data_IF_111985037844
#
_entry.id   IF_111985037844
#
_cell.length_a   1.000
_cell.length_b   1.000
_cell.length_c   1.000
_cell.angle_alpha   90.00
_cell.angle_beta   90.00
_cell.angle_gamma   90.00
#
_symmetry.space_group_name_H-M   'P 1'
#
loop_
_entity.id
_entity.type
_entity.pdbx_description
1 polymer ?
#
# COMPACT_ATOMS: atom_id res chain seq x y z
N UNK A 1 -16.33 -9.76 -27.70
CA UNK A 1 -16.17 -11.14 -26.43
C UNK A 1 -15.33 -10.54 -25.63
N UNK A 2 -15.78 -10.54 -24.51
CA UNK A 2 -16.00 -10.11 -23.36
C UNK A 2 -14.83 -11.41 -22.41
N UNK A 3 -13.65 -10.67 -21.95
CA UNK A 3 -12.78 -11.43 -21.58
C UNK A 3 -12.47 -12.22 -20.44
N UNK A 4 -13.34 -11.16 -19.44
CA UNK A 4 -12.87 -11.32 -17.96
C UNK A 4 -15.26 -11.91 -17.70
N UNK A 5 -15.21 -13.02 -17.46
CA UNK A 5 -16.46 -13.93 -17.06
C UNK A 5 -16.46 -14.09 -15.72
N UNK A 6 -16.36 -13.33 -14.68
CA UNK A 6 -16.47 -13.50 -12.64
C UNK A 6 -17.78 -14.51 -13.11
N UNK A 7 -18.05 -16.02 -12.33
CA UNK A 7 -19.20 -16.63 -11.92
C UNK A 7 -19.69 -15.84 -10.74
N UNK A 8 -20.87 -15.75 -10.75
CA UNK A 8 -21.40 -14.98 -9.45
C UNK A 8 -21.55 -15.49 -8.28
N UNK A 9 -21.43 -17.67 -8.17
CA UNK A 9 -21.06 -17.81 -7.07
C UNK A 9 -19.82 -18.34 -6.67
N UNK A 10 -18.65 -17.40 -7.31
CA UNK A 10 -17.66 -17.25 -6.68
C UNK A 10 -17.38 -15.59 -5.65
N UNK A 11 -18.45 -14.96 -6.02
CA UNK A 11 -18.89 -13.86 -5.47
C UNK A 11 -19.16 -13.67 -4.22
N UNK A 12 -20.46 -15.15 -4.06
CA UNK A 12 -21.24 -15.29 -2.74
C UNK A 12 -20.12 -16.82 -1.93
N UNK A 13 -19.39 -17.19 -2.14
CA UNK A 13 -18.47 -17.89 -1.24
C UNK A 13 -17.56 -17.04 -0.76
N UNK A 14 -16.47 -16.14 -1.73
CA UNK A 14 -15.75 -15.38 -0.72
C UNK A 14 -16.68 -14.43 0.06
N UNK A 15 -17.67 -13.97 -0.82
CA UNK A 15 -18.73 -13.34 0.79
C UNK A 15 -18.85 -14.25 1.88
N UNK A 16 -19.47 -15.36 2.12
CA UNK A 16 -19.60 -16.07 2.48
C UNK A 16 -18.16 -16.66 3.79
N UNK A 17 -17.08 -16.66 3.43
CA UNK A 17 -15.69 -16.71 3.99
C UNK A 17 -15.70 -15.33 4.75
N UNK A 18 -15.27 -14.16 3.89
CA UNK A 18 -15.38 -13.01 4.51
C UNK A 18 -16.60 -12.74 5.74
N UNK A 19 -17.97 -12.80 5.20
CA UNK A 19 -18.98 -12.64 6.62
C UNK A 19 -18.42 -13.96 7.85
N UNK A 20 -18.35 -15.00 7.43
CA UNK A 20 -17.16 -15.66 8.62
C UNK A 20 -16.20 -15.14 9.38
N UNK A 21 -15.47 -14.71 8.27
CA UNK A 21 -14.14 -14.00 9.60
C UNK A 21 -14.58 -12.78 9.81
N UNK A 22 -15.98 -11.88 9.44
CA UNK A 22 -15.88 -11.15 10.18
C UNK A 22 -16.59 -11.46 11.65
N UNK A 23 -17.36 -12.23 11.28
CA UNK A 23 -18.10 -12.98 12.82
C UNK A 23 -16.94 -13.52 13.77
N UNK A 24 -16.39 -14.00 12.95
CA UNK A 24 -14.89 -14.50 14.36
C UNK A 24 -14.36 -13.68 14.92
N UNK A 25 -14.06 -12.19 14.10
CA UNK A 25 -13.81 -11.16 14.82
C UNK A 25 -14.63 -10.61 15.33
N UNK A 26 -15.71 -10.53 15.58
CA UNK A 26 -16.84 -10.10 16.45
C UNK A 26 -16.33 -10.77 18.10
N UNK A 27 -16.78 -11.74 17.47
CA UNK A 27 -16.44 -13.04 18.60
C UNK A 27 -14.91 -12.70 19.77
N UNK A 28 -13.91 -12.66 18.67
CA UNK A 28 -13.15 -12.10 19.26
C UNK A 28 -12.11 -10.93 19.80
N UNK A 29 -13.23 -10.18 19.25
CA UNK A 29 -13.16 -8.54 20.14
C UNK A 29 -13.76 -8.79 21.10
N UNK A 30 -15.08 -9.60 20.90
CA UNK A 30 -16.12 -9.66 22.75
C UNK A 30 -15.21 -10.67 23.55
N UNK A 31 -14.50 -11.47 23.38
CA UNK A 31 -13.41 -12.13 24.53
C UNK A 31 -12.50 -11.21 24.73
N UNK A 32 -11.58 -10.81 23.67
CA UNK A 32 -10.44 -10.41 24.21
C UNK A 32 -10.06 -8.80 25.08
N UNK A 33 -11.33 -8.11 24.52
CA UNK A 33 -11.45 -7.07 24.97
C UNK A 33 -12.51 -6.72 26.58
N UNK A 34 -13.22 -7.53 27.23
CA UNK A 34 -14.00 -7.74 28.34
C UNK A 34 -13.90 -7.16 29.24
N UNK A 35 -12.87 -6.05 29.30
CA UNK A 35 -12.55 -5.39 30.56
C UNK A 35 -13.16 -4.00 30.10
N UNK A 36 -13.20 -2.97 31.47
CA UNK A 36 -13.97 -1.67 32.08
C UNK A 36 -13.38 -0.73 31.06
N UNK A 37 -12.09 -0.83 30.98
CA UNK A 37 -11.22 0.27 30.10
C UNK A 37 -11.55 0.19 28.82
N UNK A 38 -11.22 -0.99 27.85
CA UNK A 38 -11.72 -1.47 26.91
C UNK A 38 -12.92 -1.65 26.21
N UNK A 39 -14.07 -1.64 26.66
CA UNK A 39 -15.39 -0.98 26.54
C UNK A 39 -15.53 0.04 25.20
N UNK A 40 -14.89 0.84 25.52
CA UNK A 40 -14.61 1.90 24.38
C UNK A 40 -14.21 1.55 22.96
N UNK A 41 -12.62 0.92 23.18
CA UNK A 41 -12.25 -0.13 22.44
C UNK A 41 -13.13 -1.19 21.27
N UNK A 42 -13.57 -2.23 21.98
CA UNK A 42 -14.30 -3.26 21.63
C UNK A 42 -15.84 -2.86 21.04
N UNK A 43 -16.48 -1.37 21.33
CA UNK A 43 -17.47 -0.76 20.38
C UNK A 43 -16.74 -0.39 18.79
N UNK A 44 -15.52 0.35 19.37
CA UNK A 44 -15.25 0.65 17.79
C UNK A 44 -15.16 -0.64 16.80
N UNK A 45 -14.38 -1.47 17.21
CA UNK A 45 -13.82 -2.53 16.78
C UNK A 45 -15.37 -3.29 16.06
N UNK A 46 -15.89 -3.43 16.88
CA UNK A 46 -17.38 -4.22 16.33
C UNK A 46 -18.50 -3.51 15.35
N UNK A 47 -18.15 -1.33 15.37
CA UNK A 47 -18.68 -0.88 15.23
C UNK A 47 -18.03 -0.75 13.36
N UNK A 48 -17.01 -1.29 13.42
CA UNK A 48 -16.00 -1.17 12.09
C UNK A 48 -16.41 -2.50 11.35
N UNK A 49 -16.05 -3.54 12.10
CA UNK A 49 -16.60 -5.12 11.26
C UNK A 49 -18.09 -5.04 11.32
N UNK A 50 -19.29 -4.43 11.89
CA UNK A 50 -20.47 -4.41 11.20
C UNK A 50 -20.70 -3.27 10.49
N UNK A 51 -19.72 -2.54 9.81
CA UNK A 51 -20.26 -1.47 8.67
C UNK A 51 -19.69 -2.34 7.66
N UNK A 52 -18.04 -2.87 7.90
CA UNK A 52 -17.81 -3.86 6.73
C UNK A 52 -18.76 -5.38 6.41
N UNK A 53 -19.65 -5.98 7.11
CA UNK A 53 -20.71 -6.65 6.97
C UNK A 53 -21.70 -6.40 6.48
N UNK A 54 -22.19 -5.42 6.58
CA UNK A 54 -23.30 -4.76 6.47
C UNK A 54 -22.96 -3.67 4.58
N UNK A 55 -21.45 -3.68 4.25
CA UNK A 55 -21.28 -3.38 3.08
C UNK A 55 -21.32 -4.81 2.19
N UNK A 56 -20.60 -5.84 2.61
CA UNK A 56 -21.06 -6.96 2.04
C UNK A 56 -22.20 -7.83 2.04
N UNK A 57 -23.34 -7.04 2.55
CA UNK A 57 -24.40 -7.91 2.49
C UNK A 57 -24.95 -6.73 1.43
N UNK A 58 -25.30 -5.39 1.41
CA UNK A 58 -25.56 -4.84 0.46
C UNK A 58 -25.19 -5.15 -1.27
N UNK A 59 -23.89 -5.17 -1.29
CA UNK A 59 -23.24 -6.25 -2.26
C UNK A 59 -23.97 -7.14 -3.18
N UNK A 60 -24.14 -8.65 -1.87
CA UNK A 60 -24.75 -9.61 -2.44
C UNK A 60 -26.17 -9.27 -2.65
N UNK A 61 -26.82 -8.46 -2.24
CA UNK A 61 -28.25 -7.84 -2.15
C UNK A 61 -28.66 -8.08 -3.83
N UNK A 62 -27.20 -6.46 -3.96
CA UNK A 62 -27.01 -6.09 -5.19
C UNK A 62 -26.91 -7.02 -6.21
N UNK A 63 -25.94 -8.18 -6.04
CA UNK A 63 -26.08 -9.14 -7.12
C UNK A 63 -27.19 -10.04 -7.51
N UNK A 64 -27.98 -10.33 -5.84
CA UNK A 64 -29.39 -10.98 -6.51
C UNK A 64 -30.00 -10.22 -7.07
N UNK A 65 -30.52 -9.09 -7.01
CA UNK A 65 -31.54 -8.36 -7.56
C UNK A 65 -30.87 -8.34 -9.16
N UNK A 66 -29.76 -7.91 -9.49
CA UNK A 66 -28.91 -7.95 -10.49
C UNK A 66 -29.79 -8.89 -11.67
N UNK A 67 -30.09 -10.35 -11.27
CA UNK A 67 -30.40 -11.31 -11.63
C UNK A 67 -29.41 -12.10 -12.81
N UNK A 68 -27.99 -11.77 -12.63
CA UNK A 68 -27.01 -11.74 -13.39
C UNK A 68 -26.43 -13.57 -13.11
N UNK A 69 -26.44 -14.50 -13.52
CA UNK A 69 -25.00 -15.56 -13.33
C UNK A 69 -23.28 -15.23 -13.36
N UNK A 70 -23.23 -14.13 -14.26
CA UNK A 70 -22.11 -13.84 -14.10
C UNK A 70 -21.42 -12.22 -14.49
N UNK A 71 -20.86 -11.51 -13.79
CA UNK A 71 -20.06 -10.11 -14.45
C UNK A 71 -19.43 -10.36 -15.49
N UNK A 72 -19.83 -9.77 -16.80
CA UNK A 72 -19.30 -9.72 -17.46
C UNK A 72 -19.02 -8.63 -17.95
N UNK A 73 -17.57 -8.31 -17.76
CA UNK A 73 -17.11 -6.69 -18.60
C UNK A 73 -16.07 -7.04 -19.71
N UNK A 74 -16.47 -6.35 -21.12
CA UNK A 74 -15.57 -6.13 -22.25
C UNK A 74 -14.45 -4.96 -21.41
N UNK A 75 -14.51 -4.27 -20.30
CA UNK A 75 -13.37 -3.73 -19.73
C UNK A 75 -12.98 -3.79 -18.80
N UNK A 76 -11.58 -3.90 -17.92
CA UNK A 76 -11.79 -3.89 -16.55
C UNK A 76 -11.69 -2.26 -16.09
N UNK A 77 -11.97 -1.95 -15.13
CA UNK A 77 -11.77 -0.82 -14.58
C UNK A 77 -10.34 -0.38 -14.08
N UNK A 78 -9.95 0.90 -14.42
CA UNK A 78 -8.47 1.13 -13.74
C UNK A 78 -8.82 1.29 -11.86
N UNK A 79 -10.05 1.20 -11.19
CA UNK A 79 -10.42 1.02 -9.57
C UNK A 79 -9.57 -0.07 -9.17
N UNK A 80 -10.08 -1.07 -10.22
CA UNK A 80 -10.02 -2.59 -9.52
C UNK A 80 -8.49 -2.49 -9.37
N UNK A 81 -7.43 -1.91 -10.54
CA UNK A 81 -6.19 -2.48 -9.63
C UNK A 81 -5.64 -2.08 -8.41
N UNK A 82 -6.49 -1.12 -7.87
CA UNK A 82 -5.83 -0.51 -6.54
C UNK A 82 -6.65 -1.92 -5.54
N UNK A 83 -7.32 -2.63 -6.02
CA UNK A 83 -7.39 -4.29 -4.79
C UNK A 83 -6.34 -4.94 -4.66
N UNK A 84 -5.16 -5.27 -5.81
CA UNK A 84 -3.77 -5.45 -6.19
C UNK A 84 -3.19 -5.68 -4.96
N UNK A 85 -3.00 -4.12 -4.59
CA UNK A 85 -2.59 -3.77 -3.40
C UNK A 85 -2.64 -4.66 -1.92
N UNK A 86 -4.01 -4.51 -1.55
CA UNK A 86 -4.91 -5.57 -0.41
C UNK A 86 -4.07 -7.33 -0.47
N UNK A 87 -4.43 -7.57 -2.06
CA UNK A 87 -4.44 -9.50 -2.13
C UNK A 87 -3.07 -9.40 -2.00
N UNK A 88 -1.92 -8.90 -2.41
CA UNK A 88 -0.82 -8.80 -1.71
C UNK A 88 0.34 -8.66 -0.72
N UNK A 89 -0.76 -7.77 0.05
CA UNK A 89 -0.36 -7.67 1.68
C UNK A 89 -0.85 -9.10 2.00
N UNK A 90 -1.89 -9.64 2.09
CA UNK A 90 -2.54 -10.48 2.62
C UNK A 90 -1.56 -11.77 2.43
N UNK A 91 -0.99 -11.61 0.89
CA UNK A 91 -0.67 -12.82 0.25
C UNK A 91 1.18 -12.54 0.77
N UNK A 92 1.70 -11.60 1.10
CA UNK A 92 2.89 -11.68 1.18
C UNK A 92 3.32 -11.53 2.84
N UNK A 93 2.41 -10.62 3.35
CA UNK A 93 2.79 -10.31 4.67
C UNK A 93 3.62 -11.69 5.59
N UNK A 94 2.87 -13.12 5.23
CA UNK A 94 3.03 -14.74 5.77
C UNK A 94 4.48 -14.67 5.22
N UNK A 95 5.14 -14.26 4.44
CA UNK A 95 6.17 -14.25 4.04
C UNK A 95 7.29 -13.70 4.77
N UNK A 96 7.03 -12.03 4.53
CA UNK A 96 8.15 -11.56 5.04
C UNK A 96 8.04 -11.53 6.34
N UNK A 97 7.00 -11.99 7.23
CA UNK A 97 7.15 -11.72 8.81
C UNK A 97 7.95 -13.54 9.07
N UNK A 98 7.82 -14.87 8.24
CA UNK A 98 8.94 -15.69 8.65
C UNK A 98 10.38 -15.20 7.52
N UNK A 99 10.45 -14.80 6.87
CA UNK A 99 11.91 -14.04 6.18
C UNK A 99 12.33 -13.43 7.51
N UNK A 100 12.22 -12.22 8.25
CA UNK A 100 12.41 -11.66 9.02
C UNK A 100 12.53 -12.44 10.51
N UNK A 101 11.77 -13.43 10.87
CA UNK A 101 12.15 -14.04 11.99
C UNK A 101 13.10 -14.75 11.33
N UNK A 102 13.68 -15.57 10.57
CA UNK A 102 14.28 -16.41 10.16
C UNK A 102 15.77 -15.70 10.30
N UNK A 103 16.34 -14.03 10.12
CA UNK A 103 16.95 -13.85 10.13
C UNK A 103 17.40 -13.55 11.59
N UNK A 104 16.59 -13.23 12.75
CA UNK A 104 16.68 -13.23 14.06
C UNK A 104 17.56 -11.97 14.42
N UNK A 105 18.87 -12.58 14.41
CA UNK A 105 19.92 -11.53 15.44
C UNK A 105 20.47 -10.78 14.15
N UNK A 106 20.25 -11.25 12.96
CA UNK A 106 20.41 -10.79 11.22
C UNK A 106 19.82 -9.72 10.96
N UNK A 107 18.76 -9.42 11.31
CA UNK A 107 17.88 -8.63 10.95
C UNK A 107 18.14 -7.42 10.43
N UNK A 108 18.07 -6.55 9.73
CA UNK A 108 18.65 -5.22 9.26
C UNK A 108 17.63 -4.41 10.13
N UNK A 109 18.45 -3.22 10.31
CA UNK A 109 17.51 -2.65 11.37
C UNK A 109 16.95 -1.98 10.76
N UNK A 110 15.53 -0.87 11.61
CA UNK A 110 14.72 -0.04 11.07
C UNK A 110 14.75 0.94 10.14
N UNK A 111 16.01 1.71 9.91
CA UNK A 111 15.84 2.61 8.96
C UNK A 111 16.39 2.02 7.63
N UNK A 112 17.46 0.52 7.67
CA UNK A 112 17.70 0.16 6.27
C UNK A 112 16.93 -0.76 5.92
N UNK A 113 15.65 -1.23 6.71
CA UNK A 113 14.47 -1.29 5.86
C UNK A 113 13.66 -0.69 5.28
N UNK A 114 13.30 0.38 6.03
CA UNK A 114 12.97 1.57 5.23
C UNK A 114 13.13 2.08 3.89
N UNK A 115 14.77 1.95 3.87
CA UNK A 115 15.68 2.46 2.65
C UNK A 115 15.75 1.54 1.58
N UNK A 116 15.07 -0.15 2.17
CA UNK A 116 14.96 -1.21 1.07
C UNK A 116 13.61 -1.43 0.70
N UNK A 117 12.85 -0.76 1.58
CA UNK A 117 11.57 0.14 1.29
C UNK A 117 11.28 0.73 -0.18
N UNK A 118 11.78 1.69 -0.15
CA UNK A 118 12.05 2.92 -0.68
C UNK A 118 13.03 2.60 -2.50
N UNK A 119 13.69 1.22 -2.12
CA UNK A 119 14.43 1.09 -3.38
C UNK A 119 13.33 0.09 -3.68
N UNK A 120 12.78 -1.10 -2.97
CA UNK A 120 11.59 -1.39 -4.26
C UNK A 120 10.80 -0.40 -4.88
N UNK A 121 9.87 0.65 -4.31
CA UNK A 121 9.16 1.53 -4.96
C UNK A 121 10.12 2.01 -6.20
N UNK A 122 11.05 2.18 -6.16
CA UNK A 122 12.22 2.69 -7.65
C UNK A 122 12.07 1.65 -8.21
N UNK A 123 12.52 0.41 -8.20
CA UNK A 123 12.05 -0.96 -8.84
C UNK A 123 10.97 -1.17 -9.30
N UNK A 124 9.89 -0.89 -8.71
CA UNK A 124 8.93 -1.01 -9.57
C UNK A 124 8.05 0.14 -10.68
N UNK A 125 8.57 1.56 -10.15
CA UNK A 125 8.41 2.40 -11.18
C UNK A 125 9.47 2.04 -12.40
N UNK A 126 11.06 1.41 -12.39
CA UNK A 126 11.56 1.35 -13.05
C UNK A 126 10.91 0.25 -14.13
N UNK A 127 10.39 -0.63 -13.62
CA UNK A 127 9.57 -2.34 -14.11
C UNK A 127 8.37 -1.34 -15.22
N UNK A 128 7.51 -0.47 -14.67
CA UNK A 128 6.58 0.21 -15.42
C UNK A 128 6.76 0.86 -16.46
N UNK A 129 7.96 1.57 -16.12
CA UNK A 129 9.25 2.44 -17.12
C UNK A 129 9.31 1.64 -18.41
N UNK A 130 10.04 0.55 -17.99
CA UNK A 130 10.14 -0.25 -19.31
C UNK A 130 9.17 -0.83 -20.26
N UNK A 131 7.70 -1.21 -19.11
CA UNK A 131 6.75 -1.33 -20.10
C UNK A 131 5.84 -0.73 -21.01
N UNK A 132 6.51 0.85 -20.75
CA UNK A 132 6.01 1.69 -21.59
C UNK A 132 7.18 2.75 -22.74
N UNK A 133 8.42 2.20 -22.65
CA UNK A 133 9.28 2.38 -23.56
C UNK A 133 8.70 2.39 -24.70
N UNK A 134 9.13 3.29 -25.88
CA UNK A 134 8.74 3.29 -27.22
C UNK A 134 7.22 2.89 -27.18
N UNK A 135 6.51 2.99 -26.32
CA UNK A 135 5.24 2.90 -26.69
C UNK A 135 4.60 4.47 -27.31
N UNK A 136 3.95 4.53 -28.42
CA UNK A 136 3.26 5.76 -29.01
C UNK A 136 2.20 5.88 -27.90
N UNK A 137 1.82 7.35 -27.19
CA UNK A 137 0.59 8.12 -26.96
C UNK A 137 -0.60 7.06 -28.03
N UNK A 138 -1.22 6.44 -26.78
CA UNK A 138 -2.83 6.28 -27.06
C UNK A 138 -2.58 4.48 -27.36
N UNK A 139 -1.34 3.79 -27.05
CA UNK A 139 -1.13 2.69 -27.32
C UNK A 139 -1.88 1.89 -25.94
N UNK A 140 -2.27 0.57 -25.80
CA UNK A 140 -2.73 0.25 -24.70
C UNK A 140 -1.66 -0.64 -24.41
N UNK A 141 -0.75 -0.63 -23.05
CA UNK A 141 -0.09 -1.62 -22.80
C UNK A 141 -0.46 -2.67 -21.46
N UNK A 142 -0.17 -4.48 -21.65
CA UNK A 142 -0.44 -5.17 -20.76
C UNK A 142 -1.12 -4.80 -19.50
N UNK A 143 -1.60 -5.62 -19.01
CA UNK A 143 -2.14 -5.39 -17.39
C UNK A 143 -0.89 -6.16 -16.64
N UNK A 144 -0.30 -6.45 -16.88
CA UNK A 144 0.96 -7.67 -16.48
C UNK A 144 1.77 -6.53 -15.71
N UNK A 145 2.08 -5.54 -16.68
CA UNK A 145 3.09 -4.61 -16.41
C UNK A 145 2.77 -3.61 -14.49
N UNK A 146 1.47 -3.36 -14.64
CA UNK A 146 0.61 -2.87 -13.45
C UNK A 146 0.66 -4.06 -12.14
N UNK A 147 0.61 -5.31 -12.62
CA UNK A 147 0.00 -6.35 -11.82
C UNK A 147 1.63 -6.00 -11.27
N UNK A 148 2.80 -6.40 -11.79
CA UNK A 148 3.56 -6.14 -11.21
C UNK A 148 4.43 -5.10 -10.40
N UNK A 149 4.37 -4.34 -11.17
CA UNK A 149 4.42 -2.40 -10.10
C UNK A 149 3.83 -3.08 -9.51
N UNK A 150 2.66 -3.44 -8.59
CA UNK A 150 1.82 -3.50 -7.33
C UNK A 150 2.63 -4.49 -6.56
N UNK A 151 2.49 -5.83 -7.12
CA UNK A 151 3.38 -6.43 -6.43
C UNK A 151 4.80 -6.36 -5.64
N UNK A 152 5.63 -5.42 -6.49
CA UNK A 152 6.91 -4.70 -5.62
C UNK A 152 6.44 -3.59 -5.08
N UNK A 153 5.90 -2.66 -5.49
CA UNK A 153 5.50 -1.65 -3.88
C UNK A 153 4.78 -2.33 -2.99
N UNK A 154 4.22 -3.07 -3.04
CA UNK A 154 3.66 -4.10 -2.07
C UNK A 154 5.03 -4.51 -1.30
N UNK A 155 5.33 -5.24 -1.65
CA UNK A 155 7.00 -5.68 -1.05
C UNK A 155 7.45 -4.53 -0.43
N UNK A 156 7.68 -3.52 -0.95
CA UNK A 156 8.01 -2.66 -0.26
C UNK A 156 7.56 -1.87 0.85
N UNK A 157 6.30 -1.72 0.75
CA UNK A 157 5.24 -1.33 1.85
C UNK A 157 5.65 -2.37 3.04
N UNK A 158 5.64 -3.35 2.93
CA UNK A 158 5.71 -4.70 4.18
C UNK A 158 6.84 -4.49 4.56
N UNK A 159 7.98 -3.69 4.23
CA UNK A 159 9.31 -3.32 4.63
C UNK A 159 9.17 -1.79 5.43
N UNK A 160 7.82 -1.33 5.16
CA UNK A 160 8.23 0.24 5.83
C UNK A 160 7.13 0.45 6.91
N UNK A 161 5.79 -0.40 6.76
CA UNK A 161 4.44 -0.05 7.03
C UNK A 161 4.65 -0.61 8.69
N UNK A 162 5.18 -1.50 9.19
CA UNK A 162 5.20 -2.06 10.57
C UNK A 162 6.69 -1.22 11.52
N UNK A 163 7.43 -0.28 10.71
CA UNK A 163 8.38 0.46 11.16
C UNK A 163 7.92 1.76 11.57
N UNK A 164 7.18 2.45 10.76
CA UNK A 164 7.29 4.02 10.60
C UNK A 164 6.56 3.94 11.96
N UNK A 165 5.39 3.68 12.22
CA UNK A 165 5.15 4.13 14.04
C UNK A 165 5.56 3.77 14.87
N UNK A 166 6.16 2.52 14.68
CA UNK A 166 6.88 1.94 15.96
C UNK A 166 7.90 3.19 16.59
N UNK A 167 8.60 3.20 15.22
CA UNK A 167 9.78 4.38 15.86
C UNK A 167 9.25 5.83 16.07
N UNK A 168 7.92 6.34 15.64
CA UNK A 168 7.71 7.13 16.50
C UNK A 168 7.34 7.42 17.91
N UNK A 169 7.02 5.70 17.86
CA UNK A 169 6.63 5.62 19.57
C UNK A 169 8.00 5.14 20.18
N UNK A 170 8.53 4.78 19.51
CA UNK A 170 10.02 4.12 20.57
C UNK A 170 10.80 5.18 20.71
N UNK A 171 10.82 6.69 20.05
CA UNK A 171 12.05 7.53 20.20
C UNK A 171 11.79 8.72 20.93
N UNK A 172 10.18 8.76 20.62
CA UNK A 172 9.49 9.94 20.95
C UNK A 172 9.60 10.23 22.57
N UNK A 173 10.24 11.25 23.34
CA UNK A 173 10.21 11.57 24.31
C UNK A 173 8.68 11.54 24.89
N UNK A 174 8.34 10.88 26.11
CA UNK A 174 6.93 10.98 26.76
C UNK A 174 6.07 11.99 26.63
N UNK A 175 6.99 13.28 27.00
CA UNK A 175 6.15 14.41 26.69
C UNK A 175 5.54 15.19 25.80
N UNK A 176 6.46 14.58 24.68
CA UNK A 176 6.30 15.11 23.01
C UNK A 176 5.87 13.72 21.91
N UNK A 177 4.99 12.49 22.62
CA UNK A 177 4.66 11.82 22.01
C UNK A 177 3.57 12.01 20.75
N UNK A 178 2.28 12.90 20.98
CA UNK A 178 1.06 12.88 20.45
C UNK A 178 1.49 14.02 19.77
N UNK A 179 2.69 14.59 20.07
CA UNK A 179 3.80 15.93 18.60
C UNK A 179 4.28 15.32 17.71
N UNK A 180 5.08 14.43 18.14
CA UNK A 180 5.57 13.60 17.23
C UNK A 180 4.51 12.79 16.13
N UNK A 181 3.58 11.95 16.71
CA UNK A 181 2.50 11.18 16.14
C UNK A 181 1.98 12.35 15.36
N UNK A 182 1.74 13.45 15.94
CA UNK A 182 1.06 14.41 14.47
C UNK A 182 2.30 14.97 13.64
N UNK A 183 3.53 15.36 13.71
CA UNK A 183 4.54 15.51 12.81
C UNK A 183 4.42 14.21 11.52
N UNK A 184 4.21 13.19 12.13
CA UNK A 184 4.43 11.85 11.16
C UNK A 184 2.97 11.76 10.18
N UNK A 185 1.87 12.32 11.05
CA UNK A 185 0.50 12.55 9.98
C UNK A 185 0.59 13.50 9.04
N UNK A 186 1.38 14.73 9.62
CA UNK A 186 1.80 15.98 8.60
C UNK A 186 2.77 15.12 7.75
N UNK A 187 3.62 14.75 7.65
CA UNK A 187 4.40 13.91 6.58
C UNK A 187 3.52 13.35 5.74
N UNK A 188 3.01 12.11 5.69
CA UNK A 188 1.91 12.01 5.40
C UNK A 188 1.27 12.55 4.45
N UNK A 189 0.89 13.44 5.01
CA UNK A 189 0.00 14.69 4.24
C UNK A 189 0.29 15.06 3.43
N UNK A 190 1.44 15.74 3.76
CA UNK A 190 2.28 16.36 2.90
C UNK A 190 2.93 15.32 1.52
N UNK A 191 3.11 14.42 1.89
CA UNK A 191 3.32 13.51 0.91
C UNK A 191 2.43 13.10 -0.33
N UNK A 192 1.12 12.83 0.40
CA UNK A 192 0.09 12.39 -0.60
C UNK A 192 -0.40 14.48 -1.37
N UNK A 193 -0.14 15.12 -0.64
CA UNK A 193 -0.32 16.35 -1.64
C UNK A 193 1.01 16.35 -2.98
N UNK A 194 1.82 15.82 -2.27
CA UNK A 194 3.40 15.99 -3.59
C UNK A 194 2.68 14.79 -4.51
N UNK A 195 2.32 13.64 -4.03
CA UNK A 195 1.95 12.73 -4.85
C UNK A 195 0.92 12.67 -5.85
N UNK A 196 -0.08 14.32 -5.06
CA UNK A 196 -1.08 14.46 -6.19
C UNK A 196 -0.43 15.95 -7.18
N UNK A 197 0.50 16.65 -6.95
CA UNK A 197 1.11 17.54 -7.39
C UNK A 197 1.62 17.03 -9.08
N UNK A 198 2.41 15.91 -8.53
CA UNK A 198 3.63 14.87 -9.53
C UNK A 198 2.52 14.23 -10.55
N UNK A 199 1.25 13.49 -9.95
CA UNK A 199 0.25 12.88 -10.91
C UNK A 199 -0.08 14.04 -12.02
N UNK A 200 -0.88 15.07 -11.50
CA UNK A 200 -1.03 15.89 -12.35
C UNK A 200 0.37 16.34 -13.72
N UNK A 201 1.36 16.34 -13.91
CA UNK A 201 1.98 16.14 -14.32
C UNK A 201 2.98 15.44 -15.49
N UNK A 202 1.59 14.45 -15.54
CA UNK A 202 1.63 13.46 -16.58
C UNK A 202 1.52 14.06 -17.58
N UNK A 203 1.60 13.29 -18.46
CA UNK A 203 2.18 14.46 -19.88
C UNK A 203 0.76 13.81 -20.87
N UNK A 204 -0.18 14.88 -20.96
CA UNK A 204 -1.26 14.69 -21.62
C UNK A 204 -1.29 14.86 -23.00
N UNK A 205 -1.63 14.41 -24.24
CA UNK A 205 -1.62 15.04 -25.47
C UNK A 205 -0.34 15.56 -26.14
N UNK A 206 0.59 15.13 -25.65
CA UNK A 206 1.59 15.94 -26.09
C UNK A 206 2.29 16.84 -25.58
N UNK A 207 1.79 17.52 -24.16
CA UNK A 207 1.95 18.80 -23.92
C UNK A 207 3.38 18.43 -22.96
N UNK A 208 4.80 18.54 -23.17
CA UNK A 208 5.74 18.55 -22.06
C UNK A 208 5.84 19.22 -21.11
N UNK A 209 5.27 18.74 -19.94
CA UNK A 209 5.49 19.03 -18.54
C UNK A 209 6.88 18.90 -18.14
N UNK A 210 7.24 20.04 -17.26
CA UNK A 210 8.51 20.06 -16.26
C UNK A 210 8.65 20.46 -15.02
N UNK A 211 9.38 19.24 -14.41
CA UNK A 211 9.48 19.54 -13.05
C UNK A 211 11.11 19.56 -12.51
N UNK A 212 11.59 20.32 -11.70
CA UNK A 212 12.89 21.12 -11.40
C UNK A 212 13.79 20.85 -12.99
N UNK A 213 13.53 21.61 -13.74
CA UNK A 213 14.22 21.38 -15.17
C UNK A 213 14.31 20.10 -15.76
N UNK A 214 13.89 18.86 -15.54
CA UNK A 214 13.67 17.90 -16.26
C UNK A 214 12.02 18.02 -16.97
N UNK A 215 12.45 17.72 -18.18
CA UNK A 215 11.36 17.48 -19.41
C UNK A 215 10.90 16.10 -19.44
N UNK A 216 9.15 16.20 -19.46
CA UNK A 216 8.69 14.84 -19.34
C UNK A 216 8.01 15.16 -21.02
N UNK A 217 8.22 14.43 -22.08
CA UNK A 217 7.80 14.29 -23.39
C UNK A 217 7.18 13.03 -23.32
N UNK A 218 7.21 12.02 -22.65
CA UNK A 218 6.71 10.88 -22.94
C UNK A 218 6.28 9.74 -21.43
N UNK A 219 5.57 9.28 -21.56
CA UNK A 219 4.86 8.15 -20.15
C UNK A 219 6.44 7.76 -19.71
N UNK A 220 7.28 7.29 -20.10
CA UNK A 220 8.84 6.89 -20.00
C UNK A 220 9.19 7.66 -18.94
N UNK A 221 9.13 9.27 -19.42
CA UNK A 221 9.87 10.49 -18.55
C UNK A 221 9.04 10.19 -17.42
N UNK A 222 7.90 10.60 -17.58
CA UNK A 222 7.70 10.28 -16.43
C UNK A 222 7.41 9.65 -15.23
N UNK A 223 7.31 8.62 -15.48
CA UNK A 223 7.72 7.05 -14.72
C UNK A 223 8.97 7.32 -14.35
N UNK A 224 10.02 7.29 -15.30
CA UNK A 224 11.80 7.90 -14.56
C UNK A 224 11.99 8.71 -13.53
N UNK A 225 11.03 9.97 -13.65
CA UNK A 225 11.59 10.77 -12.73
C UNK A 225 11.09 10.19 -10.89
N UNK A 226 9.93 9.29 -11.10
CA UNK A 226 9.60 8.49 -10.24
C UNK A 226 11.17 7.78 -9.79
N UNK A 227 11.64 6.86 -10.30
CA UNK A 227 12.59 6.15 -10.29
C UNK A 227 14.26 7.04 -9.80
N UNK A 228 14.01 8.32 -10.27
CA UNK A 228 14.94 8.90 -10.11
C UNK A 228 15.12 9.65 -8.45
N UNK A 229 13.72 10.11 -8.48
CA UNK A 229 13.30 10.34 -6.84
C UNK A 229 13.60 9.38 -5.61
N UNK A 230 12.78 8.83 -6.22
CA UNK A 230 12.78 7.16 -4.90
C UNK A 230 13.98 6.84 -4.97
N UNK A 231 15.46 6.55 -5.89
CA UNK A 231 16.42 6.40 -5.42
C UNK A 231 17.16 7.05 -5.09
N UNK A 232 17.08 8.76 -5.08
CA UNK A 232 17.89 9.23 -4.63
C UNK A 232 17.25 9.38 -3.08
N UNK A 233 15.90 9.14 -2.97
CA UNK A 233 15.56 8.90 -1.23
C UNK A 233 16.06 7.62 -0.75
N UNK A 234 16.17 6.27 -1.47
CA UNK A 234 16.58 5.03 -0.95
C UNK A 234 18.28 5.36 -0.69
N UNK A 235 18.92 5.96 -1.52
CA UNK A 235 20.67 6.24 -0.76
C UNK A 235 20.65 7.26 0.11
N UNK A 236 19.99 8.42 0.25
CA UNK A 236 20.29 9.13 1.08
C UNK A 236 19.81 8.36 2.30
N UNK A 237 18.41 7.55 2.31
CA UNK A 237 18.52 7.26 3.83
C UNK A 237 19.29 6.40 4.09
N UNK A 238 20.10 5.77 3.32
CA UNK A 238 21.15 4.50 3.41
C UNK A 238 22.26 4.98 4.40
N UNK A 239 22.47 6.12 3.74
CA UNK A 239 23.86 6.77 4.40
C UNK A 239 23.82 7.33 5.06
N UNK A 240 22.04 7.98 5.36
CA UNK A 240 22.24 8.27 6.64
C UNK A 240 21.34 6.94 7.75
N UNK A 241 21.56 5.99 7.28
CA UNK A 241 21.26 4.87 8.38
C UNK A 241 22.07 4.17 9.22
N UNK A 242 23.59 4.64 8.90
CA UNK A 242 24.66 4.46 9.80
C UNK A 242 24.65 5.69 10.77
N UNK A 243 24.18 7.00 10.59
CA UNK A 243 24.38 8.11 11.83
C UNK A 243 22.85 7.82 12.48
N UNK A 244 21.99 7.68 11.82
CA UNK A 244 20.70 7.36 12.55
C UNK A 244 20.67 6.13 13.73
N UNK A 245 21.32 4.84 13.34
CA UNK A 245 21.71 3.41 14.19
C UNK A 245 22.74 4.14 15.35
N UNK A 246 23.44 4.93 14.97
CA UNK A 246 24.61 5.51 16.35
C UNK A 246 23.82 6.30 17.30
N UNK A 247 22.57 7.00 17.03
CA UNK A 247 22.04 8.27 17.40
C UNK A 247 20.94 7.28 18.46
N UNK A 248 20.41 6.52 17.83
CA UNK A 248 19.48 5.67 18.28
C UNK A 248 20.27 4.63 19.62
N UNK A 249 21.16 4.51 19.24
CA UNK A 249 21.74 3.33 20.46
C UNK A 249 22.44 4.30 21.64
N UNK A 250 22.92 5.78 21.37
CA UNK A 250 23.02 6.87 22.22
C UNK A 250 22.03 7.33 23.14
N UNK A 251 21.00 6.99 22.79
CA UNK A 251 19.36 7.34 23.50
C UNK A 251 19.06 6.37 23.78
N UNK A 252 19.35 5.16 24.46
CA UNK A 252 19.34 4.18 25.62
C UNK A 252 20.21 3.58 26.09
N UNK A 253 21.52 5.23 26.90
CA UNK A 253 21.88 4.75 28.13
C UNK A 253 21.25 6.15 28.69
#
# INVERSE_FOLDING_TARGET
MSWLKIPVWLIYLLSAGLLYYIYTGFRSAAKNLDGPYNSALRGTVQVLLGIAAVSVIVINIYLIQSGKSHISKDEVPTAWFQSLNSVFIVAFAPFFAWMWLKMGKNEPSSPTKMALGLLFVGLGFLWIAYGVNNIQPGVKVSMIWLIVLYAIHTSGELCLSPIGLSLVNKLAPLKFASLLMAIWFTANAFGNKLAGSLSALYPENGQTTSFLGYKMSNTYDFFMLFVAMSGVAALLLFLLTRRLQKMMLSTGN
#
